data_IF_969531163332
#
_entry.id   IF_969531163332
#
_cell.length_a   1.000
_cell.length_b   1.000
_cell.length_c   1.000
_cell.angle_alpha   90.00
_cell.angle_beta   90.00
_cell.angle_gamma   90.00
#
_symmetry.space_group_name_H-M   'P 1'
#
loop_
_entity.id
_entity.type
_entity.pdbx_description
1 polymer ?
#
# COMPACT_ATOMS: atom_id res chain seq x y z
N UNK A 1 1.79 -8.43 -16.77
CA UNK A 1 1.34 -7.03 -16.36
C UNK A 1 1.18 -5.89 -17.72
N UNK A 2 0.63 -4.76 -16.75
CA UNK A 2 0.74 -3.86 -17.69
C UNK A 2 2.65 -3.08 -17.59
N UNK A 3 2.77 -2.51 -18.50
CA UNK A 3 4.01 -1.83 -18.70
C UNK A 3 4.03 -0.39 -17.77
N UNK A 4 3.26 0.18 -17.70
CA UNK A 4 3.25 1.70 -16.76
C UNK A 4 3.02 0.81 -15.55
N UNK A 5 2.44 -0.67 -15.10
CA UNK A 5 2.54 -0.68 -13.62
C UNK A 5 3.95 -1.63 -13.42
N UNK A 6 4.67 -2.18 -14.54
CA UNK A 6 6.12 -2.61 -14.20
C UNK A 6 6.86 -1.50 -13.72
N UNK A 7 6.78 -0.44 -14.32
CA UNK A 7 7.52 0.45 -14.31
C UNK A 7 7.62 1.14 -12.84
N UNK A 8 6.26 1.45 -12.72
CA UNK A 8 5.65 1.48 -11.14
C UNK A 8 6.63 0.73 -10.06
N UNK A 9 6.20 -0.32 -10.06
CA UNK A 9 6.75 -1.62 -9.39
C UNK A 9 8.46 -1.56 -9.54
N UNK A 10 9.12 -1.38 -10.59
CA UNK A 10 10.64 -0.79 -10.94
C UNK A 10 10.77 0.05 -9.56
N UNK A 11 9.76 1.42 -10.26
CA UNK A 11 10.99 2.88 -9.09
C UNK A 11 10.84 2.21 -8.06
N UNK A 12 9.64 2.06 -7.16
CA UNK A 12 9.15 1.77 -6.12
C UNK A 12 10.53 1.03 -5.51
N UNK A 13 10.67 -0.10 -5.93
CA UNK A 13 11.45 -1.75 -5.50
C UNK A 13 13.07 -0.67 -5.57
N UNK A 14 13.24 0.00 -6.68
CA UNK A 14 14.48 1.02 -6.51
C UNK A 14 14.74 1.86 -5.67
N UNK A 15 13.60 2.30 -4.89
CA UNK A 15 14.20 3.28 -3.95
C UNK A 15 14.44 2.38 -2.65
N UNK A 16 13.77 1.27 -2.38
CA UNK A 16 14.24 0.96 -1.10
C UNK A 16 15.16 0.15 -1.03
N UNK A 17 15.66 0.35 0.60
CA UNK A 17 16.92 0.63 0.88
C UNK A 17 17.53 -1.46 1.19
N UNK A 18 18.42 -1.92 0.54
CA UNK A 18 18.84 -2.81 0.45
C UNK A 18 18.57 -4.21 2.04
N UNK A 19 18.88 -3.13 3.26
CA UNK A 19 19.05 -4.08 4.32
C UNK A 19 17.00 -3.84 4.94
N UNK A 20 16.75 -2.96 3.77
CA UNK A 20 15.04 -2.99 4.23
C UNK A 20 13.70 -3.91 3.33
N UNK A 21 14.54 -4.17 2.39
CA UNK A 21 14.19 -4.83 1.08
C UNK A 21 12.90 -6.47 1.16
N UNK A 22 14.03 -7.38 2.57
CA UNK A 22 13.29 -7.87 2.31
C UNK A 22 12.39 -7.96 3.44
N UNK A 23 11.80 -7.33 4.27
CA UNK A 23 10.95 -6.84 5.38
C UNK A 23 9.68 -5.78 4.46
N UNK A 24 10.03 -5.06 3.52
CA UNK A 24 9.13 -4.30 3.48
C UNK A 24 8.44 -5.45 1.94
N UNK A 25 9.31 -6.37 0.98
CA UNK A 25 8.30 -7.69 0.15
C UNK A 25 7.69 -8.59 1.15
N UNK A 26 8.01 -8.61 2.05
CA UNK A 26 7.42 -9.48 3.24
C UNK A 26 6.16 -8.91 3.69
N UNK A 27 5.90 -7.93 3.92
CA UNK A 27 4.96 -6.95 4.46
C UNK A 27 3.65 -6.77 3.32
N UNK A 28 4.24 -6.62 2.39
CA UNK A 28 3.45 -6.83 0.54
C UNK A 28 2.97 -7.95 0.48
N UNK A 29 3.34 -9.17 1.25
CA UNK A 29 2.71 -10.33 0.90
C UNK A 29 2.03 -10.97 -0.63
N UNK A 30 2.79 -10.08 -1.86
CA UNK A 30 2.39 -10.36 -2.65
C UNK A 30 3.06 -11.75 -3.62
N UNK A 31 4.29 -11.74 -2.96
CA UNK A 31 5.61 -12.72 -3.28
C UNK A 31 5.70 -13.75 -2.35
N UNK A 32 5.13 -15.21 -2.38
CA UNK A 32 5.37 -16.06 -1.47
C UNK A 32 6.90 -16.19 -1.05
N UNK A 33 6.76 -16.83 -0.08
CA UNK A 33 8.09 -16.74 0.75
C UNK A 33 9.46 -17.58 -0.27
N UNK A 34 8.55 -18.82 -0.54
CA UNK A 34 9.41 -19.47 -1.20
C UNK A 34 10.16 -19.24 -3.04
N UNK A 35 9.08 -17.70 -2.94
CA UNK A 35 9.64 -17.24 -4.32
C UNK A 35 10.86 -15.94 -4.15
N UNK A 36 10.09 -15.65 -2.79
CA UNK A 36 11.01 -14.88 -2.07
C UNK A 36 12.94 -15.60 -1.53
N UNK A 37 13.05 -16.69 -1.20
CA UNK A 37 13.98 -17.58 -1.76
C UNK A 37 15.28 -17.80 -2.67
N UNK A 38 14.14 -18.22 -3.58
CA UNK A 38 14.71 -18.77 -5.25
C UNK A 38 15.75 -17.04 -5.70
N UNK A 39 15.50 -16.14 -4.78
CA UNK A 39 15.88 -14.57 -5.25
C UNK A 39 17.10 -15.15 -4.55
N UNK A 40 18.54 -14.01 -5.29
CA UNK A 40 19.64 -13.70 -4.26
C UNK A 40 19.90 -12.34 -4.34
N UNK A 41 19.70 -12.21 -2.64
CA UNK A 41 19.72 -11.00 -2.60
C UNK A 41 21.48 -10.29 -2.02
N UNK A 42 22.26 -11.10 -2.29
CA UNK A 42 23.36 -10.83 -2.45
C UNK A 42 23.66 -10.04 -3.67
N UNK A 43 23.32 -10.00 -4.82
CA UNK A 43 23.73 -9.49 -6.09
C UNK A 43 23.10 -7.85 -6.18
N UNK A 44 23.48 -7.13 -7.06
CA UNK A 44 23.59 -5.86 -7.40
C UNK A 44 22.23 -5.34 -7.60
N UNK A 45 21.67 -4.24 -6.76
CA UNK A 45 20.22 -3.94 -6.76
C UNK A 45 19.72 -3.87 -7.79
N UNK A 46 20.41 -3.77 -9.20
CA UNK A 46 19.39 -3.57 -10.24
C UNK A 46 19.43 -4.69 -11.18
N UNK A 47 19.96 -5.85 -10.69
CA UNK A 47 19.41 -7.22 -11.08
C UNK A 47 18.27 -7.78 -10.42
N UNK A 48 18.64 -7.45 -8.75
CA UNK A 48 17.65 -8.09 -8.35
C UNK A 48 16.09 -7.44 -8.43
N UNK A 49 15.90 -6.17 -8.83
CA UNK A 49 14.65 -5.69 -9.41
C UNK A 49 14.22 -6.18 -10.41
N UNK A 50 15.43 -6.54 -11.32
CA UNK A 50 14.53 -6.96 -12.61
C UNK A 50 14.15 -8.63 -12.06
N UNK A 51 15.09 -9.30 -11.48
CA UNK A 51 14.53 -10.95 -10.94
C UNK A 51 12.93 -10.56 -10.38
N UNK A 52 12.88 -9.30 -9.55
CA UNK A 52 11.45 -9.17 -8.69
C UNK A 52 10.29 -9.04 -9.69
N UNK A 53 10.90 -7.47 -10.95
CA UNK A 53 9.65 -7.35 -11.99
C UNK A 53 9.22 -8.80 -12.59
N UNK A 54 10.55 -9.74 -13.17
CA UNK A 54 10.22 -10.75 -13.64
C UNK A 54 9.12 -11.59 -12.61
N UNK A 55 8.71 -11.66 -11.44
CA UNK A 55 8.20 -12.42 -10.71
C UNK A 55 6.63 -11.72 -10.57
N UNK A 56 6.75 -10.52 -10.49
CA UNK A 56 5.33 -9.75 -10.54
C UNK A 56 5.33 -9.74 -12.08
N UNK A 57 5.49 -9.93 -13.06
CA UNK A 57 5.03 -10.36 -14.24
C UNK A 57 4.63 -11.37 -14.62
N UNK A 58 4.99 -12.46 -14.39
CA UNK A 58 4.71 -14.24 -13.88
C UNK A 58 3.12 -14.03 -13.20
N UNK A 59 2.78 -13.55 -12.14
CA UNK A 59 2.16 -13.71 -11.22
C UNK A 59 1.04 -12.38 -11.68
N UNK A 60 1.29 -11.50 -13.22
CA UNK A 60 0.50 -10.65 -13.56
C UNK A 60 -0.57 -9.80 -12.45
N UNK A 61 0.90 -9.03 -11.75
CA UNK A 61 0.44 -8.12 -10.71
C UNK A 61 -0.57 -7.24 -11.39
N UNK A 62 -1.30 -6.42 -10.24
CA UNK A 62 -2.38 -5.12 -10.70
C UNK A 62 -1.92 -4.02 -10.35
N UNK A 63 -2.74 -2.94 -10.72
CA UNK A 63 -2.68 -1.89 -10.43
C UNK A 63 -2.70 -1.65 -9.18
N UNK A 64 -3.51 -2.45 -8.30
CA UNK A 64 -3.46 -2.85 -6.62
C UNK A 64 -2.84 -3.16 -6.23
N UNK A 65 -1.90 -4.09 -6.85
CA UNK A 65 -0.79 -4.79 -6.01
C UNK A 65 0.36 -3.91 -6.00
N UNK A 66 0.50 -3.03 -7.07
CA UNK A 66 1.63 -1.76 -6.96
C UNK A 66 1.34 -0.94 -6.02
N UNK A 67 0.02 -0.71 -5.68
CA UNK A 67 -0.41 0.72 -5.41
C UNK A 67 -0.39 0.41 -3.99
N UNK A 68 -0.30 -1.14 -3.40
CA UNK A 68 -0.41 -1.66 -2.03
C UNK A 68 1.15 -1.70 -1.18
N UNK A 69 2.08 -1.95 -2.53
CA UNK A 69 3.75 -1.94 -2.33
C UNK A 69 3.75 -0.32 -1.87
N UNK A 70 3.09 1.01 -2.72
CA UNK A 70 3.73 2.12 -2.44
C UNK A 70 3.21 2.34 -0.62
N UNK A 71 1.84 2.05 -0.63
CA UNK A 71 1.41 2.45 0.83
C UNK A 71 2.03 1.56 1.72
N UNK A 72 2.34 0.33 1.80
CA UNK A 72 3.81 -0.26 2.56
C UNK A 72 5.36 0.96 2.62
N UNK A 73 5.52 1.18 1.34
CA UNK A 73 6.82 1.59 1.31
C UNK A 73 6.38 3.01 2.49
N UNK A 74 5.70 3.83 2.34
CA UNK A 74 5.41 5.24 3.23
C UNK A 74 5.16 4.98 4.20
N UNK A 75 4.21 3.96 4.46
CA UNK A 75 4.46 3.20 6.13
C UNK A 75 5.75 2.94 6.77
N UNK A 76 6.38 2.38 6.19
CA UNK A 76 8.07 1.85 6.49
C UNK A 76 9.02 3.25 6.54
N UNK A 77 8.50 4.39 5.45
CA UNK A 77 9.33 6.06 5.09
C UNK A 77 7.92 6.89 5.34
N UNK A 78 7.48 7.11 6.76
CA UNK A 78 6.93 7.73 7.25
C UNK A 78 7.50 9.59 7.43
N UNK A 79 8.59 9.46 7.66
CA UNK A 79 9.53 10.65 8.10
C UNK A 79 9.82 11.29 6.78
N UNK A 80 9.97 10.95 5.66
CA UNK A 80 10.42 11.61 4.73
C UNK A 80 9.03 12.04 3.60
N UNK A 81 7.79 12.38 4.13
CA UNK A 81 6.77 13.06 3.91
C UNK A 81 6.05 14.00 4.88
N UNK A 82 5.74 15.24 4.39
CA UNK A 82 4.83 16.08 5.55
C UNK A 82 3.19 15.68 5.72
N UNK A 83 2.72 15.47 7.22
CA UNK A 83 1.51 14.39 7.07
C UNK A 83 0.44 16.06 7.56
N UNK A 84 -0.55 15.64 7.37
CA UNK A 84 -1.87 17.13 7.89
C UNK A 84 -2.27 16.08 8.98
N UNK A 85 -3.07 17.20 9.56
CA UNK A 85 -3.89 16.44 10.42
C UNK A 85 -5.41 17.29 10.30
N UNK A 86 -6.68 16.29 9.68
CA UNK A 86 -8.12 17.25 9.81
C UNK A 86 -8.74 16.24 10.99
N UNK A 87 -9.47 17.02 11.41
CA UNK A 87 -10.32 16.18 12.93
C UNK A 87 -11.69 16.95 12.01
N UNK A 88 -12.26 15.42 11.94
CA UNK A 88 -13.82 15.05 11.90
C UNK A 88 -14.89 15.32 13.00
N UNK A 89 -15.84 16.15 13.06
CA UNK A 89 -16.72 16.00 14.29
C UNK A 89 -18.32 16.38 13.79
N UNK A 90 -19.14 15.40 14.48
CA UNK A 90 -20.66 15.05 14.33
C UNK A 90 -21.41 16.29 14.99
N UNK A 91 -22.61 16.71 14.05
CA UNK A 91 -23.31 17.54 15.00
C UNK A 91 -23.70 17.24 16.26
N UNK A 92 -24.56 18.15 16.99
CA UNK A 92 -24.42 17.62 18.93
C UNK A 92 -25.64 17.14 18.97
N UNK A 93 -26.48 16.89 17.93
CA UNK A 93 -27.40 15.72 17.40
C UNK A 93 -27.59 14.38 17.42
N UNK A 94 -26.27 14.22 16.51
CA UNK A 94 -26.31 12.97 15.47
C UNK A 94 -26.07 11.81 16.93
N UNK A 95 -26.65 10.72 16.86
CA UNK A 95 -26.43 9.53 17.10
C UNK A 95 -25.00 8.61 16.98
N UNK A 96 -24.72 7.95 18.42
CA UNK A 96 -23.34 7.21 17.99
C UNK A 96 -23.22 6.23 16.67
N UNK A 97 -22.58 6.47 15.91
CA UNK A 97 -22.61 6.21 14.71
C UNK A 97 -22.09 4.06 14.82
N UNK A 98 -22.64 3.32 14.72
CA UNK A 98 -21.24 2.12 14.75
C UNK A 98 -20.65 2.80 13.26
N UNK A 99 -19.44 2.14 13.44
CA UNK A 99 -18.40 2.51 12.32
C UNK A 99 -18.31 0.96 11.74
N UNK A 100 -18.81 1.20 10.70
CA UNK A 100 -18.32 -0.57 9.65
C UNK A 100 -17.40 0.36 8.58
N UNK A 101 -16.21 0.25 8.72
CA UNK A 101 -15.26 0.22 7.35
C UNK A 101 -15.44 -0.46 6.47
N UNK A 102 -15.71 -1.92 5.76
CA UNK A 102 -16.24 -1.92 4.77
C UNK A 102 -17.51 -0.94 4.09
N UNK A 103 -18.49 -0.17 4.86
CA UNK A 103 -19.75 0.37 4.43
C UNK A 103 -18.71 1.73 3.88
N UNK A 104 -18.10 1.99 4.87
CA UNK A 104 -17.06 3.55 4.63
C UNK A 104 -16.11 3.48 3.45
N UNK A 105 -15.61 2.21 3.36
CA UNK A 105 -14.81 1.77 1.84
C UNK A 105 -15.28 1.91 0.85
N UNK A 106 -16.65 1.53 0.94
CA UNK A 106 -17.60 1.21 -0.52
C UNK A 106 -17.96 2.74 -0.96
N UNK A 107 -18.74 3.36 0.12
CA UNK A 107 -19.24 4.89 0.41
C UNK A 107 -18.42 5.40 -0.31
N UNK A 108 -17.10 5.87 0.35
CA UNK A 108 -16.04 6.60 0.10
C UNK A 108 -15.67 6.35 -1.56
N UNK A 109 -15.28 5.47 -1.84
CA UNK A 109 -14.76 4.78 -3.33
C UNK A 109 -16.07 5.21 -4.44
N UNK A 110 -17.07 5.14 -4.26
CA UNK A 110 -18.36 5.38 -4.63
C UNK A 110 -18.22 6.96 -4.98
N UNK A 111 -18.52 7.83 -3.88
CA UNK A 111 -18.60 9.31 -4.05
C UNK A 111 -17.35 9.66 -4.91
N UNK A 112 -15.82 9.65 -4.46
CA UNK A 112 -14.91 9.55 -5.38
C UNK A 112 -14.89 9.16 -7.00
N UNK A 113 -15.19 7.98 -7.33
CA UNK A 113 -15.69 7.77 -8.49
C UNK A 113 -16.52 8.12 -9.06
N UNK A 114 -17.96 8.78 -8.80
CA UNK A 114 -18.59 9.94 -9.41
C UNK A 114 -18.14 11.44 -9.40
N UNK A 115 -17.45 11.88 -8.53
CA UNK A 115 -16.90 12.79 -8.49
C UNK A 115 -15.61 13.12 -9.50
N UNK A 116 -14.65 12.02 -9.84
CA UNK A 116 -12.99 12.06 -10.55
C UNK A 116 -13.19 11.01 -11.66
N UNK A 117 -13.15 11.35 -12.84
CA UNK A 117 -13.44 10.47 -13.93
C UNK A 117 -12.19 9.21 -13.78
N UNK A 118 -11.12 9.05 -13.15
CA UNK A 118 -10.28 8.19 -12.96
C UNK A 118 -9.74 8.76 -11.59
N UNK A 119 -10.16 7.65 -10.59
CA UNK A 119 -9.74 7.43 -9.13
C UNK A 119 -9.65 6.13 -8.86
N UNK A 120 -8.49 5.71 -8.51
CA UNK A 120 -7.40 4.81 -7.66
C UNK A 120 -7.92 4.85 -6.36
N UNK A 121 -8.82 3.83 -5.58
CA UNK A 121 -9.07 3.69 -4.46
C UNK A 121 -8.47 2.43 -3.83
N UNK A 122 -7.38 2.62 -2.92
CA UNK A 122 -6.85 1.33 -2.15
C UNK A 122 -6.78 1.30 -1.26
N UNK A 123 -7.08 0.46 0.11
CA UNK A 123 -7.23 0.72 1.40
C UNK A 123 -6.14 -0.60 1.61
N UNK A 124 -5.20 -0.31 2.70
CA UNK A 124 -4.40 -1.61 3.37
C UNK A 124 -4.87 -1.95 4.94
N UNK A 125 -5.48 -2.91 5.06
CA UNK A 125 -5.69 -3.61 6.54
C UNK A 125 -3.92 -3.38 7.28
N UNK A 126 -4.11 -2.16 7.59
CA UNK A 126 -2.61 -2.61 8.55
C UNK A 126 -3.17 -2.61 10.41
N UNK A 127 -2.41 -2.81 11.44
CA UNK A 127 -2.84 -3.87 12.60
C UNK A 127 -2.76 -2.74 13.60
N UNK A 128 -2.58 -1.50 12.74
CA UNK A 128 -3.01 0.14 14.20
C UNK A 128 -3.81 0.74 13.43
N UNK A 129 -4.80 0.84 13.75
CA UNK A 129 -5.85 1.39 13.31
C UNK A 129 -5.63 2.29 15.33
N UNK A 130 -4.66 3.04 15.28
CA UNK A 130 -4.58 3.65 16.87
C UNK A 130 -5.83 3.47 17.34
N UNK A 131 -5.76 3.02 18.41
CA UNK A 131 -6.37 2.88 19.57
C UNK A 131 -6.64 4.56 19.49
N UNK A 132 -8.11 4.62 19.01
CA UNK A 132 -8.83 6.35 19.60
C UNK A 132 -9.09 5.70 20.85
N UNK A 133 -8.24 6.04 21.99
CA UNK A 133 -8.53 5.91 23.08
C UNK A 133 -9.20 7.40 23.01
N UNK A 134 -10.45 6.94 23.38
CA UNK A 134 -11.36 7.76 23.76
C UNK A 134 -11.61 7.64 25.26
N UNK A 135 -10.57 8.39 25.76
CA UNK A 135 -11.17 8.56 27.39
C UNK A 135 -11.90 9.69 27.71
N UNK A 136 -13.01 9.09 27.90
CA UNK A 136 -13.61 9.81 28.84
C UNK A 136 -13.68 11.11 29.59
#
# INVERSE_FOLDING_TARGET
MDETVAEFIRRTILKIPMNEMMTILKAWDFLSENQLQTINFRQRKECLVQDLVGLCEEKSASVNDAALLDIIYTQVHRHQKVWDVFQMSKEPDEDVDLFDMEQFKRSFKKILQRALKNALTVASKHHQIVKMDLRS
#
